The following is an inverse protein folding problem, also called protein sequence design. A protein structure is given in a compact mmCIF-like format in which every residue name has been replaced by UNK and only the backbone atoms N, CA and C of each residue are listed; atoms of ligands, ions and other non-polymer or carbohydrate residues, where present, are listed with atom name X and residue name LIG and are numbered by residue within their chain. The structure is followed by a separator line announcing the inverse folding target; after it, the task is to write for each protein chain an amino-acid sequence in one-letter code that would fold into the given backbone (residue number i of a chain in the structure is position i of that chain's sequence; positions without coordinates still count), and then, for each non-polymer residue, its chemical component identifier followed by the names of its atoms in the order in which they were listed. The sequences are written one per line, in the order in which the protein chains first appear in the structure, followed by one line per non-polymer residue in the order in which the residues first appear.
data_IF_231323782701
#
_entry.id   IF_231323782701
#
_cell.length_a   1.000
_cell.length_b   1.000
_cell.length_c   1.000
_cell.angle_alpha   90.00
_cell.angle_beta   90.00
_cell.angle_gamma   90.00
#
_symmetry.space_group_name_H-M   'P 1'
#
loop_
_entity.id
_entity.type
_entity.pdbx_description
1 polymer ?
#
# COMPACT_ATOMS: atom_id res chain seq x y z
N UNK A 1 -14.38 54.54 -46.70
CA UNK A 1 -15.14 53.48 -45.61
C UNK A 1 -14.39 52.00 -45.72
N UNK A 2 -13.92 51.81 -45.37
CA UNK A 2 -13.10 49.89 -45.25
C UNK A 2 -14.39 49.02 -44.06
N UNK A 3 -14.94 47.86 -44.48
CA UNK A 3 -15.60 47.17 -43.79
C UNK A 3 -14.41 46.18 -42.77
N UNK A 4 -15.10 45.81 -41.60
CA UNK A 4 -14.67 45.34 -40.38
C UNK A 4 -14.17 43.85 -40.64
N UNK A 5 -13.44 43.56 -40.38
CA UNK A 5 -12.72 41.73 -40.34
C UNK A 5 -13.91 40.92 -39.65
N UNK A 6 -14.10 39.76 -40.02
CA UNK A 6 -14.66 38.97 -39.33
C UNK A 6 -14.10 38.50 -37.89
N UNK A 7 -15.11 38.17 -36.96
CA UNK A 7 -15.29 37.21 -35.85
C UNK A 7 -14.28 35.58 -35.91
N UNK A 8 -13.33 35.10 -34.96
CA UNK A 8 -12.62 34.27 -34.81
C UNK A 8 -13.32 33.42 -34.12
N UNK A 9 -13.99 32.48 -34.49
CA UNK A 9 -14.69 31.43 -33.64
C UNK A 9 -13.46 30.69 -32.80
N UNK A 10 -13.69 30.48 -31.72
CA UNK A 10 -13.13 29.59 -31.04
C UNK A 10 -13.72 28.18 -31.09
N UNK A 11 -12.88 27.42 -31.38
CA UNK A 11 -13.51 25.54 -30.51
C UNK A 11 -13.89 25.27 -29.51
N UNK A 12 -14.84 24.79 -29.50
CA UNK A 12 -16.19 24.34 -28.62
C UNK A 12 -15.22 22.73 -28.58
N UNK A 13 -14.51 22.38 -26.51
CA UNK A 13 -13.53 21.63 -26.45
C UNK A 13 -14.46 21.66 -25.21
N UNK A 14 -15.58 20.50 -24.90
CA UNK A 14 -16.22 20.50 -24.29
C UNK A 14 -17.60 19.62 -23.77
N UNK A 15 -17.28 18.71 -24.82
CA UNK A 15 -18.83 17.41 -24.58
C UNK A 15 -18.56 16.23 -24.60
N UNK A 16 -16.80 15.85 -24.68
CA UNK A 16 -16.99 14.63 -24.62
C UNK A 16 -16.82 13.65 -23.18
N UNK A 17 -16.72 14.09 -22.11
CA UNK A 17 -16.16 13.98 -20.98
C UNK A 17 -17.33 14.04 -19.71
N UNK A 18 -18.66 14.56 -20.27
CA UNK A 18 -19.94 13.96 -19.75
C UNK A 18 -20.51 13.22 -20.03
N UNK A 19 -20.44 12.33 -21.39
CA UNK A 19 -20.97 11.33 -21.93
C UNK A 19 -20.51 10.01 -20.83
N UNK A 20 -19.03 9.36 -20.69
CA UNK A 20 -18.78 8.34 -20.16
C UNK A 20 -19.03 8.53 -18.79
N UNK A 21 -19.01 9.66 -17.86
CA UNK A 21 -19.98 9.15 -16.57
C UNK A 21 -21.44 8.91 -16.35
N UNK A 22 -22.52 9.31 -17.50
CA UNK A 22 -23.73 9.07 -17.36
C UNK A 22 -23.54 7.29 -17.95
N UNK A 23 -22.62 6.79 -18.45
CA UNK A 23 -22.43 5.28 -19.01
C UNK A 23 -22.04 4.61 -17.57
N UNK A 24 -21.84 4.68 -16.79
CA UNK A 24 -20.99 4.48 -15.87
C UNK A 24 -22.48 4.01 -14.60
N UNK A 25 -23.33 5.26 -14.40
CA UNK A 25 -24.00 5.26 -13.42
C UNK A 25 -25.45 4.45 -13.68
N UNK A 26 -25.24 4.42 -15.28
CA UNK A 26 -26.45 3.44 -15.52
C UNK A 26 -26.11 2.38 -15.46
N UNK A 27 -24.62 1.70 -15.26
CA UNK A 27 -24.77 0.22 -15.10
C UNK A 27 -24.57 -0.21 -13.86
N UNK A 28 -24.78 0.13 -12.69
CA UNK A 28 -24.62 0.83 -11.66
C UNK A 28 -26.10 0.01 -10.68
N UNK A 29 -27.63 0.94 -11.65
CA UNK A 29 -28.37 1.12 -11.76
C UNK A 29 -29.40 -0.23 -12.04
N UNK A 30 -28.79 -0.68 -13.04
CA UNK A 30 -29.24 -2.08 -13.48
C UNK A 30 -29.14 -2.96 -12.60
N UNK A 31 -27.96 -3.21 -11.79
CA UNK A 31 -27.54 -4.46 -10.50
C UNK A 31 -28.51 -4.10 -9.02
N UNK A 32 -29.12 -3.06 -8.83
CA UNK A 32 -29.81 -2.75 -8.08
C UNK A 32 -31.32 -3.34 -7.90
N UNK A 33 -31.76 -4.36 -9.39
CA UNK A 33 -33.16 -4.04 -9.47
C UNK A 33 -33.28 -6.03 -8.90
N UNK A 34 -32.21 -6.53 -8.90
CA UNK A 34 -32.24 -8.09 -8.59
C UNK A 34 -31.62 -8.44 -7.45
N UNK A 35 -31.50 -7.29 -6.34
CA UNK A 35 -30.81 -7.49 -4.92
C UNK A 35 -32.22 -8.60 -4.29
N UNK A 36 -33.52 -8.34 -4.54
CA UNK A 36 -34.63 -8.43 -3.60
C UNK A 36 -34.78 -10.14 -3.25
N UNK A 37 -33.94 -10.98 -3.13
CA UNK A 37 -33.82 -12.09 -2.09
C UNK A 37 -32.47 -12.77 -2.08
N UNK A 38 -31.32 -11.62 -1.52
CA UNK A 38 -29.95 -12.32 -1.23
C UNK A 38 -30.52 -12.43 0.61
N UNK A 39 -29.92 -13.64 0.93
CA UNK A 39 -30.10 -13.69 2.19
C UNK A 39 -29.11 -12.52 2.72
N UNK A 40 -28.96 -12.52 4.19
CA UNK A 40 -28.23 -11.39 5.06
C UNK A 40 -26.75 -11.75 4.50
N UNK A 41 -26.32 -10.80 3.42
CA UNK A 41 -24.71 -11.44 3.07
C UNK A 41 -23.96 -11.62 4.80
N UNK A 42 -23.53 -12.81 5.09
CA UNK A 42 -22.47 -12.60 6.78
C UNK A 42 -20.86 -12.18 5.83
N UNK A 43 -20.91 -10.73 6.65
CA UNK A 43 -19.69 -10.43 6.30
C UNK A 43 -18.82 -11.25 7.08
N UNK A 44 -17.49 -11.29 6.82
CA UNK A 44 -16.34 -11.90 7.34
C UNK A 44 -16.47 -12.95 7.88
N UNK A 45 -16.36 -13.71 6.78
CA UNK A 45 -15.97 -15.31 7.07
C UNK A 45 -14.57 -16.33 7.33
N UNK A 46 -13.76 -14.93 6.91
CA UNK A 46 -12.30 -15.45 7.22
C UNK A 46 -11.81 -15.38 8.94
N UNK A 47 -11.00 -16.60 9.49
CA UNK A 47 -10.68 -16.30 10.71
C UNK A 47 -10.18 -15.12 10.82
N UNK A 48 -10.30 -14.55 12.37
CA UNK A 48 -9.77 -13.45 12.67
C UNK A 48 -7.90 -13.42 12.72
N UNK A 49 -7.34 -12.69 12.31
CA UNK A 49 -5.91 -12.16 12.01
C UNK A 49 -5.52 -12.56 10.47
N UNK A 50 -6.38 -13.49 10.16
CA UNK A 50 -6.11 -14.28 8.84
C UNK A 50 -6.30 -13.08 7.53
N UNK A 51 -7.30 -12.11 7.86
CA UNK A 51 -7.21 -11.30 6.60
C UNK A 51 -5.78 -9.86 6.28
N UNK A 52 -4.68 -10.37 7.31
CA UNK A 52 -3.76 -9.33 7.17
C UNK A 52 -4.48 -8.03 7.77
N UNK A 53 -3.23 -7.55 7.64
CA UNK A 53 -3.19 -5.84 8.07
C UNK A 53 -3.18 -5.11 6.90
N UNK A 54 -3.33 -4.05 7.00
CA UNK A 54 -3.36 -2.84 5.56
C UNK A 54 -1.70 -2.36 5.82
N UNK A 55 -0.32 -2.54 4.69
CA UNK A 55 0.72 -1.90 4.90
C UNK A 55 -0.10 -0.32 4.45
N UNK A 56 1.88 0.11 4.91
CA UNK A 56 1.13 1.51 4.14
C UNK A 56 1.16 2.44 3.30
N UNK A 57 1.40 1.37 2.26
CA UNK A 57 1.31 1.43 0.83
C UNK A 57 -0.04 1.29 0.16
N UNK A 58 -0.79 1.00 1.30
CA UNK A 58 -2.40 0.57 1.29
C UNK A 58 -2.50 -1.23 0.68
N UNK A 59 -1.72 -2.06 0.32
CA UNK A 59 -2.26 -3.25 0.05
C UNK A 59 -2.04 -4.05 1.57
N UNK A 60 -3.04 -4.64 1.35
CA UNK A 60 -3.35 -6.16 2.30
C UNK A 60 -1.93 -7.09 2.59
N UNK A 61 -1.31 -7.05 3.91
CA UNK A 61 -0.10 -7.48 4.71
C UNK A 61 0.17 -7.37 5.19
N UNK A 62 1.56 -7.63 5.71
CA UNK A 62 2.04 -7.07 7.51
C UNK A 62 1.99 -5.59 6.77
N UNK A 63 2.92 -4.38 8.20
CA UNK A 63 3.30 -3.21 8.34
C UNK A 63 3.80 -2.53 6.79
N UNK A 64 4.74 -3.27 7.03
CA UNK A 64 5.90 -2.67 5.54
C UNK A 64 5.34 -3.60 4.26
N UNK A 65 5.18 -5.15 4.57
CA UNK A 65 5.61 -6.03 3.36
C UNK A 65 4.12 -5.94 2.87
N UNK A 66 3.80 -6.40 1.57
CA UNK A 66 2.43 -6.75 0.72
C UNK A 66 2.77 -8.68 1.40
N UNK A 67 1.91 -8.99 1.63
CA UNK A 67 1.61 -10.51 1.57
C UNK A 67 0.54 -11.41 0.09
N UNK A 68 0.25 -12.33 0.55
CA UNK A 68 -0.32 -12.91 -0.79
C UNK A 68 -1.97 -13.33 -0.41
N UNK A 69 -2.24 -12.92 0.76
CA UNK A 69 -3.56 -12.39 0.97
C UNK A 69 -4.00 -11.33 0.57
N UNK A 70 -5.39 -11.47 0.28
CA UNK A 70 -6.45 -10.47 0.25
C UNK A 70 -7.15 -9.81 1.12
N UNK A 71 -6.66 -8.77 1.26
CA UNK A 71 -7.14 -8.73 2.45
C UNK A 71 -8.78 -8.12 3.11
N UNK A 72 -9.32 -7.63 3.88
CA UNK A 72 -10.57 -8.11 4.55
C UNK A 72 -11.46 -8.96 4.78
N UNK A 73 -12.03 -9.29 5.67
CA UNK A 73 -12.65 -11.10 5.88
C UNK A 73 -13.55 -11.71 5.13
N UNK A 74 -13.96 -11.61 3.99
CA UNK A 74 -15.00 -11.82 3.19
C UNK A 74 -14.04 -13.42 2.73
N UNK A 75 -14.81 -14.03 2.31
CA UNK A 75 -14.69 -15.28 1.35
C UNK A 75 -14.47 -15.34 -0.05
N UNK A 76 -14.59 -16.41 -0.39
CA UNK A 76 -14.96 -16.50 -2.05
C UNK A 76 -15.74 -16.37 -2.47
N UNK A 77 -17.06 -16.05 -1.72
CA UNK A 77 -18.38 -15.65 -1.70
C UNK A 77 -19.03 -14.70 -1.29
N UNK A 78 -17.28 -13.51 -1.29
CA UNK A 78 -18.07 -12.83 -0.03
C UNK A 78 -17.16 -11.45 -0.39
N UNK A 79 -17.33 -10.35 -0.62
CA UNK A 79 -16.91 -9.34 -0.46
C UNK A 79 -16.14 -8.64 0.87
N UNK A 80 -15.00 -8.42 1.09
CA UNK A 80 -14.37 -7.42 2.54
C UNK A 80 -13.67 -6.39 2.02
N UNK A 81 -14.06 -5.41 3.06
CA UNK A 81 -13.59 -4.30 3.54
C UNK A 81 -12.49 -3.55 4.02
N UNK A 82 -11.41 -3.01 4.11
CA UNK A 82 -10.76 -2.51 5.14
C UNK A 82 -10.24 -1.06 5.20
N UNK A 83 -10.51 -0.07 5.93
CA UNK A 83 -10.22 1.14 6.26
C UNK A 83 -8.81 1.53 7.18
N UNK A 84 -8.03 2.03 7.18
CA UNK A 84 -6.67 2.26 7.89
C UNK A 84 -6.61 3.74 7.90
N UNK A 85 -5.24 3.81 9.09
CA UNK A 85 -5.16 4.69 9.36
C UNK A 85 -3.63 4.88 10.43
N UNK A 86 -2.56 5.37 9.55
CA UNK A 86 -1.45 4.37 10.21
C UNK A 86 -0.46 5.90 10.72
N UNK A 87 0.72 5.48 11.51
CA UNK A 87 1.20 6.99 11.56
C UNK A 87 2.66 6.30 11.91
N UNK A 88 3.77 6.62 11.73
CA UNK A 88 5.05 6.29 12.01
C UNK A 88 5.81 7.49 12.12
N UNK A 89 6.77 7.23 13.35
CA UNK A 89 6.98 8.79 14.24
C UNK A 89 8.87 7.75 14.57
N UNK A 90 9.57 8.61 13.52
CA UNK A 90 10.79 8.13 13.68
C UNK A 90 11.55 9.11 14.37
N UNK A 91 12.98 9.15 14.25
CA UNK A 91 13.94 10.05 14.98
C UNK A 91 13.60 11.79 14.54
N UNK A 92 13.86 11.62 13.22
CA UNK A 92 14.37 13.08 12.43
C UNK A 92 12.90 13.62 11.30
N UNK A 93 11.84 12.60 10.67
CA UNK A 93 10.95 12.25 10.19
C UNK A 93 9.33 11.51 10.92
N UNK A 94 8.41 12.13 9.82
CA UNK A 94 7.41 10.95 10.46
C UNK A 94 6.16 11.11 9.13
N UNK A 95 5.43 10.08 9.41
CA UNK A 95 4.58 9.88 8.05
C UNK A 95 3.46 9.31 8.54
N UNK A 96 2.19 10.03 7.89
CA UNK A 96 0.71 9.71 7.97
C UNK A 96 0.72 8.68 6.71
N UNK A 97 0.03 7.33 7.18
CA UNK A 97 -0.67 6.66 6.46
C UNK A 97 -1.94 6.28 6.70
N UNK A 98 -3.10 7.12 5.42
CA UNK A 98 -4.78 6.46 5.66
C UNK A 98 -4.92 5.91 4.06
N UNK A 99 -5.95 5.35 4.09
CA UNK A 99 -6.69 4.83 2.73
C UNK A 99 -7.81 3.66 3.15
N UNK A 100 -7.87 2.52 2.29
CA UNK A 100 -9.23 1.81 1.98
C UNK A 100 -8.12 0.49 1.09
N UNK A 101 -8.84 -0.26 1.17
CA UNK A 101 -9.15 -1.67 0.30
C UNK A 101 -10.52 -2.39 0.37
N UNK A 102 -10.50 -3.22 -0.98
CA UNK A 102 -11.38 -4.23 -0.96
C UNK A 102 -10.95 -5.47 -1.21
N UNK A 103 -11.25 -5.98 -0.98
CA UNK A 103 -11.25 -7.64 -1.50
C UNK A 103 -12.17 -8.37 -2.02
N UNK A 104 -12.36 -8.58 -3.18
CA UNK A 104 -13.50 -9.43 -4.15
C UNK A 104 -13.25 -10.97 -3.98
N UNK A 105 -13.89 -11.52 -3.27
CA UNK A 105 -14.17 -12.95 -3.54
C UNK A 105 -12.87 -13.69 -3.24
N UNK A 106 -12.30 -13.28 -2.33
CA UNK A 106 -10.95 -13.67 -2.04
C UNK A 106 -9.69 -14.40 -2.95
N UNK A 107 -10.09 -13.06 -4.17
CA UNK A 107 -9.44 -14.03 -5.39
C UNK A 107 -8.30 -12.14 -5.95
N UNK A 108 -8.97 -10.64 -5.96
CA UNK A 108 -8.79 -9.76 -6.36
C UNK A 108 -9.14 -8.74 -5.15
N UNK A 109 -7.85 -7.86 -4.92
CA UNK A 109 -7.79 -6.72 -4.15
C UNK A 109 -7.61 -5.38 -4.76
N UNK A 110 -7.85 -4.49 -4.56
CA UNK A 110 -7.96 -3.27 -4.93
C UNK A 110 -7.71 -2.23 -3.77
N UNK A 111 -7.00 -1.32 -3.86
CA UNK A 111 -6.53 -0.39 -2.39
C UNK A 111 -6.10 1.11 -3.32
N UNK A 112 -6.65 1.92 -2.68
CA UNK A 112 -6.11 2.95 -2.54
C UNK A 112 -5.16 3.83 -1.21
N UNK A 113 -4.23 4.59 -1.35
CA UNK A 113 -3.62 4.66 0.22
C UNK A 113 -3.14 6.55 -0.21
N UNK A 114 -3.17 7.43 0.67
CA UNK A 114 -1.87 8.34 0.92
C UNK A 114 -1.22 8.52 2.00
N UNK A 115 0.01 8.77 1.39
CA UNK A 115 1.23 9.12 2.40
C UNK A 115 1.17 10.57 2.54
N UNK A 116 1.39 11.13 4.01
CA UNK A 116 2.06 12.52 4.22
C UNK A 116 3.39 11.80 4.56
N UNK A 117 4.51 12.47 4.09
CA UNK A 117 5.94 12.98 4.81
C UNK A 117 6.36 14.00 5.46
N UNK A 118 6.32 14.03 6.43
CA UNK A 118 6.99 15.39 7.29
C UNK A 118 8.28 14.84 7.39
N UNK A 119 9.25 16.04 6.65
CA UNK A 119 10.73 16.41 6.92
C UNK A 119 11.09 16.81 8.46
N UNK A 120 10.10 17.39 9.15
CA UNK A 120 10.30 18.20 10.56
C UNK A 120 11.55 19.13 10.33
N UNK A 121 12.72 18.85 10.79
CA UNK A 121 13.38 20.06 10.66
C UNK A 121 14.59 19.96 10.03
N UNK A 122 14.69 18.43 9.72
CA UNK A 122 15.59 18.37 8.13
C UNK A 122 15.12 18.99 6.93
N UNK A 123 14.03 19.32 6.61
CA UNK A 123 13.33 19.89 5.93
C UNK A 123 14.10 21.47 5.61
N UNK A 124 14.37 22.20 7.05
CA UNK A 124 15.16 23.32 7.20
C UNK A 124 16.60 23.52 6.90
N UNK A 125 17.37 22.03 6.66
CA UNK A 125 18.67 22.13 6.45
C UNK A 125 18.48 21.51 5.45
N UNK A 126 17.64 21.38 4.77
CA UNK A 126 18.05 21.01 2.97
C UNK A 126 17.24 22.38 2.11
N UNK A 127 16.63 23.27 3.32
CA UNK A 127 16.46 24.60 2.43
C UNK A 127 15.11 24.34 1.77
N UNK A 128 14.24 23.74 2.17
CA UNK A 128 13.10 23.35 2.09
C UNK A 128 11.85 23.93 2.70
N UNK A 129 12.31 24.82 4.09
CA UNK A 129 11.55 24.94 5.04
C UNK A 129 11.23 23.91 5.71
N UNK A 130 11.34 24.15 7.02
CA UNK A 130 10.79 23.11 8.47
C UNK A 130 9.47 22.75 8.12
N UNK A 131 9.24 21.15 8.57
CA UNK A 131 8.19 20.73 8.45
C UNK A 131 7.26 20.72 7.01
N UNK A 132 8.21 20.85 5.71
CA UNK A 132 8.40 20.44 4.35
C UNK A 132 7.50 18.86 4.12
N UNK A 133 6.09 19.01 3.75
CA UNK A 133 6.48 17.48 3.61
C UNK A 133 5.90 17.03 1.74
N UNK A 134 6.04 15.86 1.73
CA UNK A 134 6.11 15.03 0.39
C UNK A 134 4.34 14.84 0.74
N UNK A 135 3.66 14.39 -0.02
CA UNK A 135 2.59 13.53 0.26
C UNK A 135 2.25 12.37 -1.37
N UNK A 136 2.30 11.13 -1.00
CA UNK A 136 2.39 10.29 -2.08
C UNK A 136 1.04 9.73 -2.09
N UNK A 137 -0.29 9.55 -3.48
CA UNK A 137 -0.79 8.95 -3.74
C UNK A 137 -0.64 7.45 -4.03
N UNK A 138 -1.02 6.56 -4.04
CA UNK A 138 -1.23 5.50 -4.66
C UNK A 138 -2.20 3.87 -4.79
N UNK A 139 -2.30 3.72 -5.74
CA UNK A 139 -3.41 2.61 -6.33
C UNK A 139 -2.95 1.72 -6.48
N UNK A 140 -3.60 0.56 -5.76
CA UNK A 140 -2.96 -0.94 -5.65
C UNK A 140 -3.95 -2.06 -6.54
N UNK A 141 -3.59 -2.85 -7.59
CA UNK A 141 -4.32 -4.31 -7.34
C UNK A 141 -3.61 -5.28 -7.11
N UNK A 142 -4.25 -6.31 -6.63
CA UNK A 142 -3.73 -7.99 -5.85
C UNK A 142 -4.71 -8.94 -6.58
N UNK A 143 -3.83 -9.94 -7.07
CA UNK A 143 -4.79 -11.15 -7.52
C UNK A 143 -4.18 -12.27 -6.96
N UNK A 144 -4.78 -12.93 -6.42
CA UNK A 144 -4.56 -14.35 -5.67
C UNK A 144 -4.52 -15.22 -6.98
N UNK A 145 -3.33 -15.95 -7.31
CA UNK A 145 -3.13 -16.92 -8.53
C UNK A 145 -3.58 -18.19 -8.16
N UNK A 146 -2.94 -18.77 -6.98
CA UNK A 146 -3.31 -20.12 -6.57
C UNK A 146 -2.61 -20.10 -5.12
N UNK A 147 -3.11 -21.34 -4.26
CA UNK A 147 -2.39 -22.06 -3.23
C UNK A 147 -3.80 -21.31 -2.28
N UNK A 148 -4.07 -21.62 -0.73
CA UNK A 148 -4.40 -21.43 0.21
C UNK A 148 -3.37 -21.07 0.90
N UNK A 149 -3.40 -19.95 2.04
CA UNK A 149 -2.37 -19.51 3.20
C UNK A 149 -2.70 -20.79 4.51
N UNK A 150 -4.25 -20.38 4.74
CA UNK A 150 -4.97 -20.77 5.71
C UNK A 150 -5.50 -22.58 5.73
N UNK A 151 -6.66 -22.21 4.85
CA UNK A 151 -7.40 -23.62 4.94
C UNK A 151 -6.73 -24.87 4.28
N UNK A 152 -5.63 -25.11 3.61
CA UNK A 152 -4.65 -25.70 2.66
C UNK A 152 -3.68 -26.10 3.52
N UNK A 153 -4.26 -26.82 4.85
CA UNK A 153 -2.78 -27.33 5.38
C UNK A 153 -2.01 -28.73 5.37
N UNK A 154 -2.75 -29.20 4.03
CA UNK A 154 -2.45 -30.64 3.53
C UNK A 154 -1.55 -30.52 2.60
N UNK A 155 -1.01 -29.05 2.19
CA UNK A 155 -0.44 -29.20 1.08
C UNK A 155 1.01 -28.01 1.33
N UNK A 156 2.03 -28.54 1.08
CA UNK A 156 3.73 -27.64 1.17
C UNK A 156 3.03 -26.12 -0.15
N UNK A 157 1.66 -26.00 -0.76
CA UNK A 157 1.82 -25.12 -1.70
C UNK A 157 1.39 -23.54 -0.59
N UNK A 158 2.22 -22.88 -0.83
CA UNK A 158 1.60 -21.16 -0.65
C UNK A 158 0.91 -20.60 -1.27
N UNK A 159 -0.69 -19.82 -0.52
CA UNK A 159 -0.84 -18.89 -1.31
C UNK A 159 0.15 -18.26 -2.27
N UNK A 160 -0.43 -17.90 -3.58
CA UNK A 160 0.34 -17.16 -3.89
C UNK A 160 -0.26 -15.94 -4.69
N UNK A 161 0.17 -14.64 -4.49
CA UNK A 161 -0.45 -13.65 -5.45
C UNK A 161 0.64 -12.53 -6.43
N UNK A 162 -0.05 -12.32 -7.50
CA UNK A 162 0.55 -10.86 -8.06
C UNK A 162 0.00 -9.71 -7.34
N UNK A 163 0.73 -8.36 -7.49
CA UNK A 163 0.53 -7.25 -7.44
C UNK A 163 0.95 -5.80 -8.03
N UNK A 164 0.72 -5.29 -8.16
CA UNK A 164 0.81 -3.52 -8.45
C UNK A 164 0.74 -2.28 -8.20
N UNK A 165 1.10 -1.66 -7.56
CA UNK A 165 0.82 -0.16 -7.11
C UNK A 165 1.41 0.66 -8.13
N UNK A 166 0.48 1.43 -8.44
CA UNK A 166 1.44 2.84 -8.98
C UNK A 166 0.70 4.27 -7.59
N UNK A 167 2.37 4.92 -8.09
CA UNK A 167 2.72 5.02 -6.73
C UNK A 167 2.67 6.99 -7.26
N UNK A 168 2.12 8.03 -7.08
CA UNK A 168 2.69 9.39 -7.39
C UNK A 168 3.22 10.43 -6.62
N UNK A 169 3.76 11.33 -6.24
CA UNK A 169 4.30 12.16 -5.50
C UNK A 169 4.04 13.51 -6.52
N UNK A 170 3.61 14.26 -4.86
CA UNK A 170 3.20 15.69 -5.75
C UNK A 170 4.49 16.83 -5.73
N UNK A 171 5.66 16.47 -5.30
CA UNK A 171 6.72 17.30 -5.25
C UNK A 171 7.59 17.29 -6.47
N UNK A 172 7.09 17.24 -7.57
CA UNK A 172 8.33 16.90 -8.65
C UNK A 172 9.57 17.63 -8.56
N UNK A 173 9.61 19.27 -8.38
CA UNK A 173 10.62 19.98 -8.24
C UNK A 173 11.92 19.63 -7.58
N UNK A 174 11.11 19.38 -5.90
CA UNK A 174 12.11 18.34 -5.00
C UNK A 174 12.77 17.43 -5.71
N UNK A 175 11.60 16.34 -5.87
CA UNK A 175 12.38 15.35 -6.76
C UNK A 175 13.36 15.25 -7.40
N UNK A 176 13.41 16.15 -8.17
CA UNK A 176 14.53 16.41 -9.54
C UNK A 176 15.52 17.14 -8.97
N UNK A 177 15.57 17.91 -7.96
CA UNK A 177 16.84 18.11 -7.10
C UNK A 177 17.35 16.86 -6.49
N UNK A 178 16.94 16.36 -5.75
CA UNK A 178 17.17 15.04 -4.76
C UNK A 178 17.82 13.94 -5.62
N UNK A 179 17.88 13.91 -7.16
CA UNK A 179 18.35 13.15 -8.29
C UNK A 179 17.11 12.27 -8.55
N UNK A 180 16.08 12.27 -8.41
CA UNK A 180 15.26 11.32 -8.79
C UNK A 180 14.61 11.47 -10.26
N UNK A 181 14.71 10.58 -10.95
CA UNK A 181 14.66 10.96 -12.31
C UNK A 181 12.78 10.83 -12.72
N UNK A 182 11.70 10.45 -12.03
CA UNK A 182 10.65 10.37 -12.18
C UNK A 182 9.71 10.98 -10.99
N UNK A 183 8.68 11.27 -10.85
CA UNK A 183 7.40 11.26 -9.68
C UNK A 183 6.65 10.34 -9.45
N UNK A 184 6.02 9.96 -10.65
CA UNK A 184 5.18 8.53 -10.60
C UNK A 184 5.98 7.26 -11.52
N UNK A 185 6.03 6.06 -10.90
CA UNK A 185 6.05 4.84 -11.60
C UNK A 185 4.93 3.71 -11.08
N UNK A 186 5.59 2.34 -11.19
CA UNK A 186 4.32 0.95 -10.77
C UNK A 186 5.37 -0.10 -10.23
N UNK A 187 5.28 -0.24 -9.27
CA UNK A 187 6.03 -1.54 -8.59
C UNK A 187 5.25 -2.17 -8.95
N UNK A 188 6.13 -3.50 -9.28
CA UNK A 188 5.56 -4.82 -9.32
C UNK A 188 5.76 -6.16 -8.49
N UNK A 189 4.96 -6.42 -7.96
CA UNK A 189 5.27 -7.77 -6.71
C UNK A 189 4.53 -9.02 -7.07
N UNK A 190 5.31 -10.09 -6.66
CA UNK A 190 5.10 -11.68 -6.44
C UNK A 190 5.12 -12.07 -4.92
N UNK A 191 4.30 -12.10 -4.19
CA UNK A 191 4.26 -12.48 -3.14
C UNK A 191 3.69 -13.84 -2.68
N UNK A 192 4.10 -14.99 -1.51
CA UNK A 192 4.18 -16.17 -1.33
C UNK A 192 3.58 -15.96 0.28
N UNK A 193 2.95 -16.31 0.83
CA UNK A 193 2.23 -16.51 2.39
C UNK A 193 1.85 -17.98 2.51
N UNK A 194 2.01 -18.54 3.71
CA UNK A 194 1.46 -19.81 4.05
C UNK A 194 1.44 -19.17 6.08
N UNK A 195 0.19 -20.01 6.36
CA UNK A 195 -0.02 -19.70 8.16
C UNK A 195 -0.09 -21.15 8.07
N UNK A 196 1.09 -21.60 8.78
CA UNK A 196 1.07 -22.87 9.48
C UNK A 196 -0.18 -23.47 10.74
N UNK A 197 -0.77 -23.72 10.99
CA UNK A 197 -2.30 -23.59 12.29
C UNK A 197 -1.57 -24.74 13.33
N UNK A 198 -0.74 -25.37 13.12
CA UNK A 198 -0.49 -26.67 14.22
C UNK A 198 0.66 -25.59 14.88
N UNK A 199 1.64 -24.76 14.57
CA UNK A 199 2.16 -24.22 14.81
C UNK A 199 2.22 -22.80 15.40
N UNK A 200 1.07 -22.07 15.12
CA UNK A 200 0.16 -21.01 15.01
C UNK A 200 1.66 -19.93 14.50
N UNK A 201 2.32 -20.12 12.90
CA UNK A 201 3.37 -19.27 12.58
C UNK A 201 2.40 -18.65 11.02
N UNK A 202 2.98 -17.96 10.91
CA UNK A 202 2.44 -17.18 9.36
C UNK A 202 4.21 -16.61 8.59
N UNK A 203 4.36 -17.48 7.69
CA UNK A 203 5.55 -17.18 6.84
C UNK A 203 5.52 -16.53 5.57
N UNK A 204 5.68 -15.12 5.16
CA UNK A 204 5.31 -14.60 3.82
C UNK A 204 7.14 -14.18 2.77
N UNK A 205 7.44 -14.26 2.04
CA UNK A 205 8.15 -13.91 1.03
C UNK A 205 7.40 -13.10 0.16
N UNK A 206 8.11 -11.63 -0.67
CA UNK A 206 7.81 -10.93 -1.17
C UNK A 206 8.97 -10.93 -2.29
N UNK A 207 8.77 -10.89 -3.38
CA UNK A 207 9.18 -10.01 -4.79
C UNK A 207 9.39 -9.20 -5.49
N UNK A 208 10.07 -7.65 -5.23
CA UNK A 208 9.26 -6.28 -5.89
C UNK A 208 10.45 -6.15 -7.10
N UNK A 209 9.69 -5.53 -7.87
CA UNK A 209 10.34 -5.02 -9.30
C UNK A 209 10.44 -3.48 -9.03
N UNK A 210 11.04 -2.79 -9.09
CA UNK A 210 10.73 -1.33 -8.49
C UNK A 210 12.01 -0.46 -9.19
N UNK A 211 11.86 1.13 -8.66
CA UNK A 211 12.51 1.93 -8.78
C UNK A 211 12.42 3.10 -7.76
N UNK A 212 11.41 2.65 -7.05
CA UNK A 212 11.09 3.42 -5.71
C UNK A 212 12.17 3.68 -5.21
N UNK A 213 12.54 4.82 -4.88
CA UNK A 213 13.74 5.32 -3.55
C UNK A 213 12.29 6.13 -2.34
N UNK A 214 13.18 5.59 -1.55
CA UNK A 214 12.75 5.63 0.21
C UNK A 214 10.76 5.07 0.16
N UNK A 215 10.59 3.73 -0.85
CA UNK A 215 8.96 3.71 -1.06
C UNK A 215 8.07 4.45 -1.93
N UNK A 216 9.05 5.38 -2.88
CA UNK A 216 8.42 6.11 -3.67
C UNK A 216 8.37 7.76 -3.32
N UNK A 217 8.56 7.90 -1.71
CA UNK A 217 8.49 9.16 -1.22
C UNK A 217 9.74 10.47 -1.62
N UNK A 218 10.75 9.58 -2.06
CA UNK A 218 11.91 10.11 -2.73
C UNK A 218 11.89 10.04 -4.41
N UNK A 219 11.01 9.78 -4.89
CA UNK A 219 10.51 9.65 -6.48
C UNK A 219 11.04 8.12 -6.83
N UNK A 220 11.20 7.82 -8.24
CA UNK A 220 11.80 6.68 -8.73
C UNK A 220 12.90 6.93 -9.80
N UNK A 221 13.94 5.82 -9.76
CA UNK A 221 15.06 6.11 -10.46
C UNK A 221 15.81 6.81 -9.52
N UNK A 222 17.28 7.39 -10.15
CA UNK A 222 18.40 7.80 -10.00
C UNK A 222 19.22 8.33 -10.56
N UNK A 223 20.15 9.68 -9.90
CA UNK A 223 21.18 9.74 -11.00
C UNK A 223 22.19 8.66 -10.99
N UNK A 224 22.20 7.43 -9.74
CA UNK A 224 23.09 6.39 -10.13
C UNK A 224 22.89 5.45 -10.73
N UNK A 225 21.12 5.37 -10.91
CA UNK A 225 20.68 4.06 -11.45
C UNK A 225 19.43 4.59 -12.20
N UNK A 226 18.60 4.24 -13.55
CA UNK A 226 17.11 4.27 -13.38
C UNK A 226 16.68 2.93 -14.38
N UNK A 227 17.28 2.37 -13.74
CA UNK A 227 16.30 0.61 -13.81
C UNK A 227 15.55 0.27 -12.70
N UNK A 228 14.99 -0.63 -12.94
CA UNK A 228 14.24 -1.28 -11.79
C UNK A 228 15.49 -2.30 -11.05
N UNK A 229 15.28 -2.59 -10.41
CA UNK A 229 16.02 -3.57 -9.29
C UNK A 229 14.95 -4.55 -8.88
N UNK A 230 15.33 -5.99 -8.34
CA UNK A 230 14.47 -7.04 -7.96
C UNK A 230 14.87 -6.83 -6.25
N UNK A 231 13.79 -6.68 -5.97
CA UNK A 231 13.99 -6.28 -4.07
C UNK A 231 13.49 -7.87 -3.35
N UNK A 232 14.30 -7.72 -2.53
CA UNK A 232 13.13 -8.94 -2.08
C UNK A 232 12.66 -8.33 -0.01
N UNK A 233 11.49 -8.86 0.30
CA UNK A 233 10.90 -8.48 1.69
C UNK A 233 10.39 -9.85 2.14
N UNK A 234 10.25 -9.73 3.28
CA UNK A 234 9.93 -11.16 4.12
C UNK A 234 9.06 -10.76 5.74
N UNK A 235 8.24 -11.56 5.79
CA UNK A 235 7.46 -11.68 7.13
C UNK A 235 7.46 -12.51 8.03
N UNK A 236 7.68 -12.65 9.35
CA UNK A 236 7.35 -13.92 9.89
C UNK A 236 6.43 -13.43 11.13
N UNK A 237 5.31 -13.93 11.57
CA UNK A 237 4.44 -13.61 12.72
C UNK A 237 4.24 -14.72 13.21
N UNK A 238 3.87 -15.24 14.97
CA UNK A 238 3.46 -16.02 15.45
C UNK A 238 2.06 -15.90 16.36
N UNK A 239 0.93 -16.04 15.56
CA UNK A 239 -0.63 -16.21 16.13
C UNK A 239 -0.16 -16.69 18.01
N UNK A 240 0.01 -15.78 19.02
CA UNK A 240 0.16 -16.45 20.60
C UNK A 240 -1.20 -16.46 20.72
N UNK A 241 -2.66 -15.79 20.03
CA UNK A 241 -3.86 -16.50 20.73
C UNK A 241 -4.78 -15.69 19.16
N UNK A 242 -5.85 -16.26 19.33
CA UNK A 242 -6.75 -15.84 18.28
C UNK A 242 -7.43 -14.45 18.03
N UNK A 243 -6.77 -13.53 18.72
CA UNK A 243 -6.54 -12.06 18.72
C UNK A 243 -5.21 -11.27 19.04
N UNK A 244 -3.91 -11.86 19.06
CA UNK A 244 -2.96 -11.02 19.39
C UNK A 244 -1.92 -11.88 18.22
N UNK A 245 -1.08 -11.43 17.35
CA UNK A 245 0.03 -11.82 16.66
C UNK A 245 1.51 -11.06 17.10
N UNK A 246 2.55 -12.10 17.34
CA UNK A 246 3.69 -10.88 17.08
C UNK A 246 4.80 -11.27 16.35
N UNK A 247 5.33 -10.51 15.37
CA UNK A 247 5.89 -10.82 14.26
C UNK A 247 6.97 -9.99 14.15
N UNK A 248 7.72 -10.06 13.16
CA UNK A 248 8.87 -9.31 12.48
C UNK A 248 8.78 -9.23 11.15
N UNK A 249 9.11 -7.98 10.69
CA UNK A 249 9.48 -7.93 8.78
C UNK A 249 10.94 -7.14 8.28
N UNK A 250 11.02 -7.43 7.21
CA UNK A 250 11.94 -7.00 6.42
C UNK A 250 12.11 -6.66 5.00
N UNK A 251 12.39 -5.55 4.06
CA UNK A 251 12.25 -4.77 3.28
C UNK A 251 13.39 -4.51 2.76
N UNK A 252 13.75 -5.16 1.83
CA UNK A 252 15.00 -4.32 1.17
C UNK A 252 14.49 -2.91 0.23
N UNK A 253 16.12 -2.41 -0.06
CA UNK A 253 15.31 -0.81 -1.21
C UNK A 253 16.34 -0.65 -1.91
N UNK A 254 15.67 -0.43 -2.91
CA UNK A 254 17.21 0.22 -3.99
C UNK A 254 17.67 1.26 -3.99
N UNK A 255 19.07 1.57 -3.89
CA UNK A 255 19.94 2.52 -3.97
C UNK A 255 20.33 3.26 -5.17
N UNK A 256 19.63 4.06 -5.55
CA UNK A 256 19.21 4.80 -6.46
C UNK A 256 19.93 5.90 -6.43
N UNK A 257 19.60 6.92 -5.68
CA UNK A 257 20.38 8.49 -5.36
C UNK A 257 21.83 8.62 -5.10
N UNK A 258 22.28 9.31 -5.61
CA UNK A 258 23.94 10.10 -5.35
C UNK A 258 23.84 10.39 -3.84
N UNK A 259 22.93 11.21 -3.46
CA UNK A 259 22.24 11.98 -2.19
C UNK A 259 22.30 11.10 -1.20
N UNK A 260 22.09 10.00 -1.44
CA UNK A 260 21.43 9.58 -0.17
C UNK A 260 22.02 7.58 -0.06
N UNK A 261 22.55 7.01 0.68
CA UNK A 261 22.59 5.80 0.96
C UNK A 261 21.03 4.92 1.49
N UNK A 262 20.22 4.18 1.11
CA UNK A 262 19.52 3.18 0.96
C UNK A 262 19.69 2.12 1.86
N UNK A 263 19.36 1.83 3.47
CA UNK A 263 19.52 0.71 3.54
C UNK A 263 17.71 0.11 4.14
N UNK A 264 17.90 -1.23 4.24
CA UNK A 264 16.88 -2.26 4.56
C UNK A 264 15.87 -1.48 5.51
N UNK A 265 14.80 -1.20 5.44
CA UNK A 265 13.65 -1.45 6.64
C UNK A 265 13.52 -2.53 7.40
N UNK A 266 13.59 -2.96 8.71
CA UNK A 266 12.85 -3.89 9.43
C UNK A 266 11.62 -3.46 10.46
N UNK A 267 11.24 -4.29 11.00
CA UNK A 267 10.16 -4.23 12.04
C UNK A 267 9.79 -5.22 13.22
N UNK A 268 9.74 -4.49 14.71
CA UNK A 268 9.04 -6.33 14.77
C UNK A 268 7.51 -5.59 15.84
N UNK A 269 6.97 -6.00 15.62
CA UNK A 269 5.20 -5.72 15.59
C UNK A 269 4.50 -6.63 16.52
N UNK A 270 3.28 -5.88 17.01
CA UNK A 270 2.56 -6.75 17.75
C UNK A 270 0.39 -6.54 17.20
N UNK A 271 0.33 -7.32 16.92
CA UNK A 271 -1.01 -6.80 16.28
C UNK A 271 -1.78 -7.86 17.02
N UNK A 272 -2.84 -6.69 17.17
CA UNK A 272 -3.96 -6.60 18.08
C UNK A 272 -5.50 -6.47 17.64
N UNK A 273 -5.85 -7.89 17.19
CA UNK A 273 -7.66 -7.79 16.69
C UNK A 273 -8.73 -8.21 17.89
N UNK A 274 -9.37 -7.32 18.57
CA UNK A 274 -10.52 -8.00 19.34
C UNK A 274 -11.50 -8.17 18.86
N UNK A 275 -11.84 -8.14 17.23
CA UNK A 275 -13.02 -8.78 16.81
C UNK A 275 -12.64 -8.30 14.88
N UNK A 276 -13.73 -8.74 14.06
CA UNK A 276 -13.25 -8.74 12.65
C UNK A 276 -13.29 -6.92 12.61
N UNK A 277 -13.76 -6.07 13.33
CA UNK A 277 -14.61 -4.53 13.14
C UNK A 277 -13.18 -3.69 13.21
N UNK A 278 -12.36 -4.17 14.05
CA UNK A 278 -10.90 -3.33 14.48
C UNK A 278 -9.88 -4.18 14.79
N UNK A 279 -8.81 -3.53 14.44
CA UNK A 279 -7.42 -3.87 14.84
C UNK A 279 -6.72 -2.94 15.32
N UNK A 280 -5.26 -3.22 15.70
CA UNK A 280 -4.55 -2.26 16.20
C UNK A 280 -2.58 -2.95 15.90
N UNK A 281 -2.11 -2.14 15.09
CA UNK A 281 -1.14 -3.52 15.28
C UNK A 281 0.39 -1.59 15.74
N UNK A 282 0.68 -1.80 16.61
CA UNK A 282 2.24 -1.21 17.28
C UNK A 282 3.45 -2.09 16.95
N UNK A 283 4.62 -1.13 16.38
CA UNK A 283 5.80 -1.82 15.81
C UNK A 283 6.91 -1.26 16.28
N UNK A 284 8.18 -1.62 16.70
CA UNK A 284 9.19 -0.62 16.49
C UNK A 284 10.46 -0.73 15.39
N UNK A 285 9.80 0.07 14.63
CA UNK A 285 10.67 0.26 12.90
C UNK A 285 11.84 1.00 13.29
N UNK A 286 12.70 0.39 12.21
CA UNK A 286 14.41 0.41 11.74
C UNK A 286 13.69 0.86 10.12
N UNK A 287 13.91 2.39 9.69
CA UNK A 287 13.94 2.65 8.48
C UNK A 287 15.27 2.62 7.33
N UNK A 288 16.15 2.48 8.25
CA UNK A 288 17.46 2.82 7.94
C UNK A 288 17.87 4.61 7.62
N UNK A 289 18.87 4.69 6.76
CA UNK A 289 19.07 5.98 6.28
C UNK A 289 17.62 6.98 5.33
N UNK A 290 17.55 7.95 5.70
CA UNK A 290 17.07 8.33 5.02
C UNK A 290 17.30 10.12 4.43
N UNK A 291 17.66 10.30 3.44
CA UNK A 291 18.85 11.55 2.86
C UNK A 291 19.75 11.62 3.43
N UNK A 292 20.02 12.91 4.12
CA UNK A 292 21.03 12.90 5.21
C UNK A 292 21.06 12.51 6.73
N UNK A 293 20.11 11.99 7.09
CA UNK A 293 19.81 11.21 8.44
C UNK A 293 19.75 9.50 8.74
N UNK A 294 21.15 9.32 9.33
CA UNK A 294 21.14 7.86 9.73
C UNK A 294 20.14 7.30 10.14
N UNK A 295 20.16 6.11 10.51
CA UNK A 295 19.10 5.46 11.67
C UNK A 295 17.76 5.96 12.08
N UNK A 296 17.13 5.19 11.24
CA UNK A 296 15.94 6.60 11.63
C UNK A 296 14.77 5.53 12.07
N UNK A 297 14.82 5.27 13.54
CA UNK A 297 14.34 4.51 13.73
C UNK A 297 13.16 5.07 15.07
N UNK A 298 11.94 4.28 15.29
CA UNK A 298 10.83 4.79 16.28
C UNK A 298 9.95 3.59 16.01
N UNK A 299 8.71 4.76 15.99
CA UNK A 299 7.33 3.68 16.64
C UNK A 299 6.14 3.97 15.09
N UNK A 300 5.99 2.69 14.78
CA UNK A 300 4.50 2.43 14.02
C UNK A 300 3.23 2.46 14.93
N UNK A 301 2.18 3.02 14.72
CA UNK A 301 1.13 2.51 14.76
C UNK A 301 0.12 2.88 14.12
N UNK A 302 -0.92 2.22 13.96
CA UNK A 302 -2.13 1.33 12.69
C UNK A 302 -3.28 1.07 13.62
N UNK A 303 -4.31 1.67 12.71
CA UNK A 303 -5.32 1.75 12.86
C UNK A 303 -6.36 0.81 12.06
N UNK A 304 -6.95 0.29 12.08
CA UNK A 304 -7.74 -0.46 11.16
C UNK A 304 -9.50 -0.66 11.58
N UNK A 305 -10.48 -0.60 10.83
CA UNK A 305 -11.60 -0.92 10.72
C UNK A 305 -12.07 -1.87 9.29
N UNK A 306 -12.80 -3.44 9.75
CA UNK A 306 -13.03 -4.44 8.81
C UNK A 306 -14.36 -4.21 8.72
N UNK A 307 -14.90 -4.58 7.61
CA UNK A 307 -16.10 -4.56 6.94
C UNK A 307 -16.40 -6.10 6.23
#
# INVERSE_FOLDING_TARGET
MRPPPPASQSPRRGRMASVILCGLALLGAASLAQAQQAEPQRFGGKLLLTGGVTQIEGAGGGGLTPWALIGGYGTRDQVGANAFYTRVDVSDYSLDSYGALVGLYDRVELSIARQRFDTRDVGAALGLGRGFRFTQDTLGVKVRLAGDAVYDQDRWLPQIAIGALHKRNDQPDVLAFVGAQRRDDIDLYLAATKLYLDSSLLVNGTLRYTRANQFGILGFGGDRSDSRSLEFEASVARLLNRHLALGAEYRSKPDKLGIAREDAAWDVFLAWAPNKHASLTLAYVDLGNIVIEDDQRGWYLSLQLGF
#
